data_IF_522738022689
#
_entry.id   IF_522738022689
#
_cell.length_a   1.000
_cell.length_b   1.000
_cell.length_c   1.000
_cell.angle_alpha   90.00
_cell.angle_beta   90.00
_cell.angle_gamma   90.00
#
_symmetry.space_group_name_H-M   'P 1'
#
loop_
_entity.id
_entity.type
_entity.pdbx_description
1 polymer ?
#
# COMPACT_ATOMS: atom_id res chain seq x y z
N UNK A 1 17.38 -0.66 -4.18
CA UNK A 1 15.73 -0.35 -4.24
C UNK A 1 14.94 -1.24 -5.37
N UNK A 2 14.49 -2.19 -5.23
CA UNK A 2 13.75 -3.10 -6.23
C UNK A 2 12.42 -2.44 -6.49
N UNK A 3 11.59 -2.75 -7.77
CA UNK A 3 10.15 -2.20 -8.19
C UNK A 3 9.59 -3.34 -8.55
N UNK A 4 8.31 -3.90 -7.66
CA UNK A 4 7.38 -4.99 -8.22
C UNK A 4 6.37 -4.12 -8.81
N UNK A 5 5.84 -4.58 -9.72
CA UNK A 5 4.63 -4.17 -11.11
C UNK A 5 3.59 -5.12 -10.86
N UNK A 6 2.54 -4.80 -10.90
CA UNK A 6 1.23 -5.63 -10.21
C UNK A 6 0.18 -5.27 -11.17
N UNK A 7 0.09 -5.49 -12.23
CA UNK A 7 -1.19 -5.33 -13.18
C UNK A 7 -2.91 -5.78 -12.27
N UNK A 8 -3.47 -5.09 -12.52
CA UNK A 8 -5.15 -5.53 -11.98
C UNK A 8 -6.31 -5.04 -12.66
N UNK A 9 -6.69 -6.01 -13.08
CA UNK A 9 -7.86 -5.75 -13.64
C UNK A 9 -9.14 -6.37 -12.87
N UNK A 10 -10.11 -5.25 -12.51
CA UNK A 10 -11.21 -6.04 -12.17
C UNK A 10 -12.37 -6.52 -12.32
N UNK A 11 -13.34 -7.44 -11.21
CA UNK A 11 -14.23 -7.49 -12.06
C UNK A 11 -16.00 -7.00 -12.46
N UNK A 12 -16.61 -7.38 -12.70
CA UNK A 12 -18.01 -6.57 -13.05
C UNK A 12 -18.42 -5.73 -11.92
N UNK A 13 -17.92 -5.82 -10.71
CA UNK A 13 -18.82 -5.01 -9.86
C UNK A 13 -17.51 -4.15 -9.52
N UNK A 14 -16.49 -3.75 -10.43
CA UNK A 14 -15.30 -3.37 -9.72
C UNK A 14 -14.14 -3.49 -8.96
N UNK A 15 -14.42 -4.26 -8.22
CA UNK A 15 -13.24 -5.36 -7.51
C UNK A 15 -12.27 -5.75 -7.89
N UNK A 16 -11.24 -5.70 -7.59
CA UNK A 16 -10.08 -6.70 -7.43
C UNK A 16 -9.31 -7.26 -6.39
N UNK A 17 -8.63 -8.28 -6.19
CA UNK A 17 -7.74 -9.03 -5.37
C UNK A 17 -6.07 -8.83 -6.08
N UNK A 18 -5.05 -8.27 -5.79
CA UNK A 18 -3.82 -8.68 -6.47
C UNK A 18 -2.61 -8.92 -5.34
N UNK A 19 -1.56 -9.17 -5.60
CA UNK A 19 -0.79 -9.35 -4.97
C UNK A 19 0.65 -9.48 -5.64
N UNK A 20 1.78 -8.90 -4.69
CA UNK A 20 3.42 -9.25 -5.21
C UNK A 20 3.64 -10.62 -5.43
N UNK A 21 4.89 -11.13 -5.92
CA UNK A 21 5.40 -11.71 -5.13
C UNK A 21 5.64 -11.41 -3.72
N UNK A 22 6.64 -12.89 -3.29
CA UNK A 22 7.12 -12.81 -1.95
C UNK A 22 8.19 -11.94 -2.44
N UNK A 23 8.33 -11.03 -1.32
CA UNK A 23 9.63 -10.29 -1.09
C UNK A 23 9.96 -9.79 0.22
N UNK A 24 10.81 -9.26 0.73
CA UNK A 24 11.70 -8.54 2.25
C UNK A 24 12.03 -7.73 1.77
N UNK A 25 12.28 -7.00 2.68
CA UNK A 25 12.87 -5.25 2.38
C UNK A 25 11.75 -4.33 3.42
N UNK A 26 11.93 -3.17 2.90
CA UNK A 26 11.41 -1.70 3.71
C UNK A 26 10.41 -1.37 2.62
N UNK A 27 9.35 -1.02 2.59
CA UNK A 27 8.38 -0.23 1.57
C UNK A 27 8.75 0.85 1.68
N UNK A 28 9.17 1.38 0.64
CA UNK A 28 9.94 2.80 0.00
C UNK A 28 8.74 3.49 0.12
N UNK A 29 7.33 3.29 -0.98
CA UNK A 29 6.50 3.71 -1.99
C UNK A 29 5.63 2.27 -2.78
N UNK A 30 3.82 3.08 -2.82
CA UNK A 30 3.39 2.59 -3.10
C UNK A 30 2.85 3.54 -4.52
N UNK A 31 2.72 3.15 -5.71
CA UNK A 31 2.86 4.01 -6.97
C UNK A 31 1.29 3.64 -7.56
N UNK A 32 0.52 3.83 -7.25
CA UNK A 32 -0.83 3.67 -8.46
C UNK A 32 -0.55 4.72 -9.79
N UNK A 33 -0.81 4.15 -10.92
CA UNK A 33 -0.32 4.73 -12.18
C UNK A 33 -2.07 4.04 -12.94
N UNK A 34 -2.80 5.51 -13.24
CA UNK A 34 -4.03 5.47 -13.50
C UNK A 34 -3.97 4.92 -14.86
N UNK A 35 -4.54 3.96 -15.65
CA UNK A 35 -4.47 3.59 -16.92
C UNK A 35 -5.94 3.92 -17.39
N UNK A 36 -7.16 2.74 -16.93
CA UNK A 36 -8.38 2.62 -17.28
C UNK A 36 -9.34 2.92 -16.04
N UNK A 37 -8.95 2.42 -14.85
CA UNK A 37 -9.74 2.58 -13.63
C UNK A 37 -10.78 4.26 -13.85
N UNK A 38 -11.87 3.26 -13.21
CA UNK A 38 -12.64 5.09 -13.07
C UNK A 38 -12.42 5.80 -12.04
N UNK A 39 -13.03 7.00 -12.14
CA UNK A 39 -13.29 8.21 -10.78
C UNK A 39 -13.62 7.04 -10.06
N UNK A 40 -12.88 7.96 -8.49
CA UNK A 40 -13.69 7.10 -7.04
C UNK A 40 -12.83 6.00 -6.47
N UNK A 41 -11.63 5.45 -7.41
CA UNK A 41 -11.08 4.09 -6.98
C UNK A 41 -10.69 4.07 -5.58
N UNK A 42 -11.68 3.18 -4.37
CA UNK A 42 -10.55 2.68 -3.36
C UNK A 42 -9.63 1.71 -3.68
N UNK A 43 -8.15 2.13 -2.80
CA UNK A 43 -7.35 1.12 -2.27
C UNK A 43 -7.13 0.63 -0.86
N UNK A 44 -6.65 -0.46 -0.78
CA UNK A 44 -6.59 -1.13 0.81
C UNK A 44 -5.62 -1.89 0.64
N UNK A 45 -4.20 -1.38 0.70
CA UNK A 45 -3.26 -2.52 0.53
C UNK A 45 -2.82 -2.48 2.09
N UNK A 46 -2.27 -4.29 2.18
CA UNK A 46 -1.73 -4.51 3.48
C UNK A 46 -0.24 -5.47 2.83
N UNK A 47 0.06 -5.82 4.25
CA UNK A 47 0.85 -6.99 4.20
C UNK A 47 -0.26 -8.06 4.43
N UNK A 48 0.06 -9.04 3.48
CA UNK A 48 -0.71 -10.27 3.58
C UNK A 48 -0.83 -11.35 4.95
N UNK A 49 0.23 -11.50 5.06
CA UNK A 49 0.25 -12.43 6.74
C UNK A 49 -0.07 -11.62 7.87
N UNK A 50 0.37 -10.26 8.05
CA UNK A 50 0.51 -9.73 9.36
C UNK A 50 -1.00 -8.83 9.58
N UNK A 51 -1.71 -8.28 7.80
CA UNK A 51 -2.71 -7.23 7.94
C UNK A 51 -2.42 -5.77 8.14
N UNK A 52 -1.01 -5.71 8.49
CA UNK A 52 -0.07 -4.43 8.89
C UNK A 52 -0.67 -3.66 7.45
N UNK A 53 -1.53 -2.17 7.94
CA UNK A 53 -1.60 -1.28 6.77
C UNK A 53 -0.33 -0.76 6.11
N UNK A 54 -0.69 -0.69 5.04
CA UNK A 54 0.36 0.00 4.13
C UNK A 54 -0.08 0.88 3.17
N UNK A 55 -1.71 1.06 2.88
CA UNK A 55 -2.00 2.26 2.07
C UNK A 55 -3.40 1.74 2.16
N UNK A 56 -4.61 2.77 2.98
CA UNK A 56 -5.65 3.05 2.56
C UNK A 56 -6.35 4.38 2.06
N UNK A 57 -6.94 4.30 1.04
CA UNK A 57 -7.73 5.67 0.37
C UNK A 57 -8.88 5.25 -0.42
N UNK A 58 -10.03 5.87 -0.04
CA UNK A 58 -10.60 6.18 -1.29
C UNK A 58 -10.70 7.19 -1.85
N UNK A 59 -11.55 6.67 -3.12
CA UNK A 59 -11.95 8.29 -3.90
C UNK A 59 -10.69 8.84 -4.36
N UNK A 60 -9.73 7.96 -5.26
CA UNK A 60 -8.58 8.13 -6.08
C UNK A 60 -9.05 8.35 -7.39
N UNK A 61 -8.73 9.63 -7.68
CA UNK A 61 -9.34 10.65 -9.15
C UNK A 61 -7.87 9.97 -10.00
N UNK A 62 -6.61 10.07 -9.65
CA UNK A 62 -5.45 10.52 -10.73
C UNK A 62 -4.27 9.40 -9.82
N UNK A 63 -3.66 9.53 -11.33
CA UNK A 63 -2.31 8.69 -10.64
C UNK A 63 -1.66 8.93 -9.50
N UNK A 64 -1.34 8.54 -8.44
CA UNK A 64 -1.00 8.91 -6.99
C UNK A 64 0.02 8.06 -6.68
N UNK A 65 1.13 8.62 -5.89
CA UNK A 65 2.43 7.98 -5.05
C UNK A 65 2.13 8.14 -3.88
N UNK A 66 2.24 7.38 -2.66
CA UNK A 66 2.34 7.22 -1.34
C UNK A 66 3.25 6.77 -1.07
N UNK A 67 4.01 7.35 -0.01
CA UNK A 67 5.33 7.08 1.45
C UNK A 67 4.85 6.79 2.52
N UNK A 68 4.34 5.17 2.54
CA UNK A 68 3.75 4.63 3.74
C UNK A 68 5.13 5.25 5.11
N UNK A 69 4.66 5.27 6.42
CA UNK A 69 5.07 4.91 7.31
C UNK A 69 4.48 4.37 8.40
N UNK A 70 4.74 3.65 9.54
CA UNK A 70 4.74 3.32 10.77
C UNK A 70 5.30 3.98 12.05
N UNK A 71 3.92 4.62 13.07
CA UNK A 71 5.19 4.65 14.35
C UNK A 71 6.11 4.11 15.25
N UNK A 72 7.15 4.44 15.47
CA UNK A 72 8.11 3.31 16.37
C UNK A 72 7.60 3.49 17.42
N UNK A 73 8.05 2.43 18.17
CA UNK A 73 8.33 1.97 19.58
C UNK A 73 9.19 1.90 20.19
N UNK A 74 9.25 1.93 22.16
CA UNK A 74 10.18 1.38 22.50
C UNK A 74 9.85 -0.27 22.61
N UNK A 75 11.09 -0.84 23.16
CA UNK A 75 10.97 -2.21 23.87
C UNK A 75 9.88 -2.57 24.65
N UNK A 76 9.16 -1.50 25.19
CA UNK A 76 8.04 -1.51 26.05
C UNK A 76 6.68 -1.25 25.43
N UNK A 77 6.53 -1.26 24.48
CA UNK A 77 5.64 -0.56 23.28
C UNK A 77 4.89 0.77 23.51
N UNK A 78 6.27 2.19 24.37
CA UNK A 78 5.38 2.87 24.89
C UNK A 78 6.41 3.89 23.36
N UNK A 79 5.39 4.87 22.60
CA UNK A 79 5.46 5.44 21.17
C UNK A 79 7.02 6.26 21.53
N UNK A 80 7.63 6.17 20.26
CA UNK A 80 9.01 6.87 20.18
C UNK A 80 8.24 8.33 19.71
N UNK A 81 8.75 9.35 20.60
CA UNK A 81 8.54 10.90 20.15
C UNK A 81 9.44 11.44 20.10
N UNK A 82 9.77 12.42 19.05
CA UNK A 82 10.78 13.57 18.96
C UNK A 82 10.76 14.46 20.23
N UNK A 83 9.80 14.52 21.30
CA UNK A 83 9.35 15.00 22.69
C UNK A 83 8.26 14.33 23.20
N UNK A 84 8.28 14.72 24.58
CA UNK A 84 7.16 14.52 25.34
C UNK A 84 5.49 15.10 24.72
N UNK A 85 4.92 14.07 24.67
CA UNK A 85 3.44 14.22 23.98
C UNK A 85 3.87 14.72 22.11
N UNK A 86 4.88 15.10 21.82
CA UNK A 86 4.40 15.60 20.62
C UNK A 86 4.56 14.42 18.81
N UNK A 87 5.26 14.77 17.95
CA UNK A 87 5.17 13.97 16.77
C UNK A 87 5.99 12.75 17.40
N UNK A 88 5.19 11.71 16.64
CA UNK A 88 5.66 10.37 16.33
C UNK A 88 6.98 10.41 15.52
N UNK A 89 7.82 9.38 16.14
CA UNK A 89 8.89 9.20 15.30
C UNK A 89 7.95 7.90 14.14
N UNK A 90 8.35 8.32 13.13
CA UNK A 90 8.28 7.03 12.10
C UNK A 90 9.04 6.41 11.14
N UNK A 91 9.26 5.34 10.48
CA UNK A 91 10.02 4.76 9.89
C UNK A 91 8.96 3.95 8.65
N UNK A 92 9.94 3.25 7.73
CA UNK A 92 9.55 2.58 6.62
C UNK A 92 8.85 1.24 7.48
N UNK A 93 7.98 0.93 6.68
CA UNK A 93 6.65 -0.75 7.01
C UNK A 93 8.02 -1.66 6.05
N UNK A 94 8.29 -2.77 7.04
CA UNK A 94 9.24 -3.64 6.85
C UNK A 94 8.49 -5.32 6.55
N UNK A 95 8.73 -5.70 5.30
CA UNK A 95 8.16 -6.58 5.05
C UNK A 95 9.11 -8.05 4.82
N UNK A 96 9.16 -9.11 5.89
CA UNK A 96 10.07 -10.27 5.89
C UNK A 96 9.20 -11.92 5.10
N UNK A 97 9.92 -11.69 3.62
CA UNK A 97 9.39 -13.28 2.88
C UNK A 97 7.62 -13.14 2.94
N UNK A 98 7.26 -11.77 2.45
CA UNK A 98 5.27 -11.33 2.50
C UNK A 98 5.16 -10.84 1.71
N UNK A 99 3.93 -10.84 1.30
CA UNK A 99 3.34 -10.45 -0.06
C UNK A 99 2.53 -9.10 0.32
N UNK A 100 3.01 -8.18 -0.51
CA UNK A 100 1.61 -7.19 -0.45
C UNK A 100 0.61 -7.19 -0.93
N UNK A 101 -0.32 -7.45 -0.78
CA UNK A 101 -1.97 -7.74 -1.48
C UNK A 101 -2.41 -6.39 -1.14
N UNK A 102 -3.18 -5.92 -2.56
CA UNK A 102 -3.72 -5.09 -2.74
C UNK A 102 -4.94 -5.26 -2.97
N UNK A 103 -6.40 -4.80 -2.64
CA UNK A 103 -7.67 -4.62 -2.83
C UNK A 103 -7.86 -3.48 -3.45
N UNK A 104 -8.79 -3.41 -4.91
CA UNK A 104 -9.20 -2.24 -5.19
C UNK A 104 -11.14 -2.54 -5.20
N UNK A 105 -11.22 -1.49 -5.42
CA UNK A 105 -12.72 -1.18 -4.85
C UNK A 105 -13.01 -0.07 -6.14
N UNK A 106 -14.41 -0.04 -6.76
CA UNK A 106 -14.98 0.82 -7.59
C UNK A 106 -13.96 1.15 -8.65
N UNK A 107 -13.20 0.34 -8.75
CA UNK A 107 -12.60 0.64 -10.43
C UNK A 107 -13.01 0.26 -11.28
N UNK A 108 -14.35 0.11 -11.75
CA UNK A 108 -15.16 -0.10 -12.99
C UNK A 108 -15.29 -1.31 -13.04
N UNK A 109 -16.46 -1.70 -14.29
CA UNK A 109 -16.35 -3.15 -14.74
C UNK A 109 -15.49 -3.35 -16.05
N UNK A 110 -14.95 -4.72 -15.54
CA UNK A 110 -13.63 -5.03 -15.94
C UNK A 110 -12.67 -4.16 -16.80
N UNK A 111 -12.49 -3.40 -15.83
CA UNK A 111 -11.03 -1.97 -16.17
C UNK A 111 -9.96 -2.17 -15.60
N UNK A 112 -8.58 -1.82 -16.21
CA UNK A 112 -7.18 -2.08 -15.71
C UNK A 112 -6.49 -1.05 -15.47
N UNK A 113 -5.66 -1.17 -14.33
CA UNK A 113 -4.78 -0.24 -13.36
C UNK A 113 -3.60 -1.18 -13.04
N UNK A 114 -2.39 -0.39 -13.04
CA UNK A 114 -0.93 -0.89 -12.24
C UNK A 114 -0.79 -0.08 -10.97
N UNK A 115 0.07 -1.15 -10.40
CA UNK A 115 0.15 -0.65 -8.92
C UNK A 115 1.76 -0.86 -9.26
N UNK A 116 3.33 -0.08 -8.50
CA UNK A 116 4.50 0.04 -8.29
C UNK A 116 4.50 -0.24 -7.09
N UNK A 117 4.96 -0.98 -6.52
CA UNK A 117 5.37 -1.67 -5.25
C UNK A 117 7.39 -1.40 -5.06
N UNK A 118 7.84 -0.24 -4.36
CA UNK A 118 9.10 -0.30 -4.38
C UNK A 118 9.75 -0.64 -2.90
N UNK A 119 10.82 -1.00 -3.12
CA UNK A 119 10.97 -1.88 -1.88
C UNK A 119 12.47 -1.42 -1.65
N UNK A 120 13.09 -1.52 -0.36
CA UNK A 120 14.60 -1.10 -0.40
C UNK A 120 15.44 -2.57 -0.22
#
# INVERSE_FOLDING_TARGET
MRRYKVAITTAADGSATAYTPRLSGKVHSIQYVKTDFANGVGFTVTSEATGESIWAEAAVNASAVRYPRAPTHSQAGAAALYAAGGTAVQDKIGLGNDRVKIVVAAGGNAKSGTVHVLVD
#
